data_IF_663780314597
#
_entry.id   IF_663780314597
#
_cell.length_a   1.000
_cell.length_b   1.000
_cell.length_c   1.000
_cell.angle_alpha   90.00
_cell.angle_beta   90.00
_cell.angle_gamma   90.00
#
_symmetry.space_group_name_H-M   'P 1'
#
loop_
_entity.id
_entity.type
_entity.pdbx_description
1 polymer ?
#
# COMPACT_ATOMS: atom_id res chain seq x y z
N UNK A 1 24.39 21.71 -12.62
CA UNK A 1 23.03 22.51 -13.01
C UNK A 1 21.92 23.06 -12.20
N UNK A 2 20.87 22.30 -11.45
CA UNK A 2 19.80 22.63 -10.64
C UNK A 2 20.11 23.29 -9.93
N UNK A 3 21.44 23.21 -8.81
CA UNK A 3 21.87 24.36 -8.17
C UNK A 3 22.17 25.62 -8.93
N UNK A 4 22.99 26.18 -9.87
CA UNK A 4 22.87 27.07 -10.43
C UNK A 4 21.52 27.57 -10.58
N UNK A 5 20.67 27.17 -11.52
CA UNK A 5 19.30 27.51 -11.65
C UNK A 5 18.65 27.80 -10.16
N UNK A 6 18.74 26.67 -9.68
CA UNK A 6 18.07 27.47 -8.05
C UNK A 6 18.53 28.65 -7.20
N UNK A 7 19.55 28.45 -7.22
CA UNK A 7 20.24 30.11 -6.67
C UNK A 7 20.20 31.31 -7.73
N UNK A 8 20.22 31.47 -8.73
CA UNK A 8 20.12 32.12 -9.62
C UNK A 8 18.17 33.08 -9.71
N UNK A 9 17.49 31.83 -9.04
CA UNK A 9 16.01 32.36 -9.59
C UNK A 9 15.44 32.20 -7.99
N UNK A 10 16.10 31.73 -6.77
CA UNK A 10 15.48 31.78 -5.87
C UNK A 10 16.56 32.28 -4.33
N UNK A 11 15.89 32.63 -3.09
CA UNK A 11 16.56 33.27 -2.26
C UNK A 11 16.42 31.64 -0.89
N UNK A 12 17.00 31.70 0.11
CA UNK A 12 17.32 30.71 0.90
C UNK A 12 15.49 31.07 1.50
N UNK A 13 14.98 29.92 1.91
CA UNK A 13 13.61 29.54 2.35
C UNK A 13 12.35 29.91 1.65
N UNK A 14 12.77 30.19 -0.24
CA UNK A 14 11.68 29.78 -1.30
C UNK A 14 11.32 28.51 -1.29
N UNK A 15 10.36 28.64 -1.84
CA UNK A 15 9.53 27.47 -2.68
C UNK A 15 9.82 27.04 -3.84
N UNK A 16 10.47 25.60 -3.97
CA UNK A 16 10.90 25.12 -5.23
C UNK A 16 10.06 24.36 -5.54
N UNK A 17 9.33 24.18 -6.81
CA UNK A 17 8.02 23.21 -7.06
C UNK A 17 8.93 21.95 -8.26
N UNK A 18 8.55 20.97 -8.59
CA UNK A 18 8.62 19.95 -9.53
C UNK A 18 8.13 18.88 -9.13
N UNK A 19 7.23 19.29 -10.12
CA UNK A 19 5.85 18.21 -10.26
C UNK A 19 6.08 16.82 -11.02
N UNK A 20 7.25 16.80 -11.58
CA UNK A 20 8.03 15.41 -11.89
C UNK A 20 9.28 14.81 -11.29
N UNK A 21 9.24 15.35 -10.07
CA UNK A 21 10.71 15.15 -9.48
C UNK A 21 11.46 13.74 -9.55
N UNK A 22 10.86 12.78 -10.46
CA UNK A 22 11.67 11.29 -10.52
C UNK A 22 12.81 11.12 -9.22
N UNK A 23 13.90 10.80 -9.23
CA UNK A 23 14.33 10.46 -8.00
C UNK A 23 14.93 11.58 -7.63
N UNK A 24 14.40 12.39 -7.35
CA UNK A 24 13.85 13.37 -6.31
C UNK A 24 15.68 14.48 -6.20
N UNK A 25 16.13 14.75 -7.19
CA UNK A 25 17.13 15.19 -7.83
C UNK A 25 17.05 17.19 -7.15
N UNK A 26 15.89 17.65 -7.78
CA UNK A 26 15.52 19.03 -7.23
C UNK A 26 15.07 19.43 -6.17
N UNK A 27 14.46 17.90 -5.59
CA UNK A 27 13.94 18.54 -4.03
C UNK A 27 15.15 18.34 -2.99
N UNK A 28 16.42 17.23 -3.38
CA UNK A 28 17.50 16.76 -2.86
C UNK A 28 18.65 18.22 -3.03
N UNK A 29 18.38 18.98 -4.18
CA UNK A 29 19.21 19.92 -4.11
C UNK A 29 18.87 21.80 -3.30
N UNK A 30 17.30 21.58 -3.62
CA UNK A 30 16.39 22.58 -2.77
C UNK A 30 16.42 23.03 -1.04
N UNK A 31 16.32 21.22 -0.87
CA UNK A 31 17.08 21.42 0.20
C UNK A 31 18.68 21.24 0.71
N UNK A 32 19.47 20.72 0.08
CA UNK A 32 20.92 21.56 0.66
C UNK A 32 21.07 22.64 0.48
N UNK A 33 20.28 23.66 -0.68
CA UNK A 33 20.19 25.30 -0.29
C UNK A 33 19.55 25.49 0.38
N UNK A 34 18.80 25.16 1.42
CA UNK A 34 18.06 25.42 2.31
C UNK A 34 16.92 26.39 1.83
N UNK A 35 16.30 25.96 0.67
CA UNK A 35 14.98 25.60 -0.08
C UNK A 35 13.78 25.27 0.50
N UNK A 36 12.31 25.41 0.68
CA UNK A 36 11.84 24.67 0.83
C UNK A 36 11.24 24.30 -0.50
N UNK A 37 10.56 22.94 -0.74
CA UNK A 37 9.94 22.03 -1.97
C UNK A 37 9.10 21.41 -1.53
N UNK A 38 8.36 21.12 -2.87
CA UNK A 38 6.92 20.47 -3.20
C UNK A 38 7.51 19.74 -4.61
N UNK A 39 7.23 18.50 -4.37
CA UNK A 39 7.52 17.88 -5.51
C UNK A 39 6.62 16.30 -5.49
N UNK A 40 6.35 15.45 -6.53
CA UNK A 40 4.81 15.00 -7.04
C UNK A 40 6.23 13.96 -8.08
N UNK A 41 5.52 12.60 -8.12
CA UNK A 41 6.17 11.90 -9.47
C UNK A 41 4.75 10.67 -9.19
N UNK A 42 4.71 9.98 -10.84
CA UNK A 42 3.55 8.75 -10.86
C UNK A 42 4.18 7.90 -10.20
N UNK A 43 5.51 7.44 -10.57
CA UNK A 43 6.39 6.26 -10.50
C UNK A 43 6.04 6.05 -8.88
N UNK A 44 5.72 4.91 -8.46
CA UNK A 44 6.69 4.13 -6.80
C UNK A 44 7.91 4.04 -6.82
N UNK A 45 8.60 3.60 -7.45
CA UNK A 45 9.99 3.23 -7.59
C UNK A 45 10.60 4.60 -7.63
N UNK A 46 10.21 5.92 -8.53
CA UNK A 46 10.72 7.15 -8.52
C UNK A 46 10.81 7.65 -6.70
N UNK A 47 9.51 7.78 -5.99
CA UNK A 47 8.96 8.28 -5.33
C UNK A 47 9.51 7.32 -4.08
N UNK A 48 10.01 6.69 -4.17
CA UNK A 48 10.97 5.47 -3.04
C UNK A 48 12.65 5.73 -3.12
N UNK A 49 13.34 5.79 -4.20
CA UNK A 49 14.65 6.64 -4.52
C UNK A 49 14.24 7.65 -4.23
N UNK A 50 13.85 8.66 -4.28
CA UNK A 50 13.04 10.42 -3.92
C UNK A 50 13.58 10.04 -1.78
N UNK A 51 12.39 9.74 -1.47
CA UNK A 51 12.57 9.45 -0.27
C UNK A 51 13.71 9.00 0.20
N UNK A 52 14.48 7.87 -0.15
CA UNK A 52 15.58 7.24 0.53
C UNK A 52 16.86 8.22 -0.10
N UNK A 53 16.80 9.40 -0.71
CA UNK A 53 17.90 10.13 -0.94
C UNK A 53 17.54 11.27 -0.10
N UNK A 54 16.88 11.77 0.59
CA UNK A 54 15.85 12.86 0.97
C UNK A 54 16.34 12.46 2.99
N UNK A 55 16.02 11.14 3.28
CA UNK A 55 16.65 10.63 4.40
C UNK A 55 18.29 10.52 4.61
N UNK A 56 19.12 9.78 3.35
CA UNK A 56 20.25 10.17 3.58
C UNK A 56 20.92 11.06 3.54
N UNK A 57 20.31 12.39 3.23
CA UNK A 57 21.17 13.46 3.61
C UNK A 57 20.27 14.46 4.56
N UNK A 58 19.74 13.70 5.32
CA UNK A 58 19.61 13.93 6.90
C UNK A 58 18.21 15.52 6.57
N UNK A 59 17.49 15.44 5.63
CA UNK A 59 16.27 16.17 5.57
C UNK A 59 15.82 16.73 6.17
N UNK A 60 15.38 17.86 6.93
CA UNK A 60 14.34 18.23 7.73
C UNK A 60 12.84 17.11 7.31
N UNK A 61 12.07 17.44 8.89
CA UNK A 61 10.84 16.30 8.52
C UNK A 61 9.84 16.73 7.09
N UNK A 62 9.45 16.04 6.67
CA UNK A 62 8.90 15.88 5.64
C UNK A 62 7.70 15.40 5.28
N UNK A 63 6.56 15.86 4.42
CA UNK A 63 5.01 15.36 4.45
C UNK A 63 5.26 14.30 2.93
N UNK A 64 5.17 12.78 2.83
CA UNK A 64 4.72 11.96 2.11
C UNK A 64 3.39 11.77 1.84
N UNK A 65 2.65 11.96 1.18
CA UNK A 65 1.18 11.51 0.42
C UNK A 65 0.90 10.76 -0.83
N UNK A 66 0.41 9.72 -0.41
CA UNK A 66 -0.20 9.62 -2.07
C UNK A 66 -1.54 9.86 -2.35
N UNK A 67 -1.89 10.38 -3.26
CA UNK A 67 -3.09 11.14 -4.04
C UNK A 67 -4.05 9.65 -4.48
N UNK A 68 -4.91 9.42 -4.00
CA UNK A 68 -5.93 8.09 -3.95
C UNK A 68 -6.65 8.30 -5.04
N UNK A 69 -6.83 9.46 -5.63
CA UNK A 69 -8.07 9.92 -6.74
C UNK A 69 -7.51 10.04 -8.36
N UNK A 70 -6.20 9.48 -8.51
CA UNK A 70 -5.94 9.05 -9.73
C UNK A 70 -6.59 8.35 -11.20
N UNK A 71 -6.76 7.47 -10.22
CA UNK A 71 -8.00 6.10 -10.82
C UNK A 71 -9.47 6.78 -11.42
N UNK A 72 -9.80 7.41 -10.72
CA UNK A 72 -11.08 8.03 -10.42
C UNK A 72 -11.11 8.88 -12.26
N UNK A 73 -10.06 9.93 -12.01
CA UNK A 73 -9.76 10.92 -12.97
C UNK A 73 -9.35 10.21 -14.52
N UNK A 74 -8.69 9.46 -14.53
CA UNK A 74 -8.15 8.47 -15.35
C UNK A 74 -9.43 7.75 -16.03
N UNK A 75 -10.25 7.55 -15.33
CA UNK A 75 -11.72 6.74 -15.98
C UNK A 75 -12.39 7.83 -16.39
N UNK A 76 -12.47 8.85 -15.84
CA UNK A 76 -13.34 10.22 -16.58
C UNK A 76 -12.73 10.69 -17.66
N UNK A 77 -11.41 10.74 -17.65
CA UNK A 77 -10.78 10.96 -19.30
C UNK A 77 -11.06 10.25 -20.03
N UNK A 78 -11.06 8.55 -20.01
CA UNK A 78 -10.77 7.68 -20.99
C UNK A 78 -12.38 8.06 -21.36
N UNK A 79 -12.93 7.39 -20.66
CA UNK A 79 -14.78 7.13 -20.56
C UNK A 79 -15.76 8.44 -21.09
N UNK A 80 -15.01 9.77 -21.06
CA UNK A 80 -16.10 10.45 -21.40
C UNK A 80 -16.56 11.22 -20.26
N UNK A 81 -17.44 12.29 -20.84
CA UNK A 81 -18.43 13.44 -19.58
C UNK A 81 -19.69 12.35 -19.02
N UNK A 82 -19.73 11.10 -19.78
CA UNK A 82 -21.21 10.38 -19.27
C UNK A 82 -20.85 9.14 -18.42
N UNK A 83 -19.17 9.07 -17.79
CA UNK A 83 -18.88 7.99 -16.93
C UNK A 83 -19.38 7.70 -15.68
N UNK A 84 -20.00 6.50 -16.18
CA UNK A 84 -19.98 6.06 -14.72
C UNK A 84 -19.63 4.88 -13.85
N UNK A 85 -18.60 5.47 -12.69
CA UNK A 85 -18.33 3.67 -11.56
C UNK A 85 -19.04 2.58 -12.35
N UNK A 86 -20.03 2.46 -11.84
CA UNK A 86 -20.72 0.96 -12.37
C UNK A 86 -20.58 0.64 -14.10
N UNK A 87 -20.18 1.40 -15.62
CA UNK A 87 -19.34 1.08 -15.98
C UNK A 87 -18.01 0.18 -16.12
N UNK A 88 -17.18 0.91 -15.12
CA UNK A 88 -15.90 0.54 -15.16
C UNK A 88 -16.00 -0.97 -14.48
N UNK A 89 -16.94 -0.74 -13.37
CA UNK A 89 -16.74 -2.18 -12.49
C UNK A 89 -17.54 -3.25 -13.19
N UNK A 90 -18.63 -3.23 -14.32
CA UNK A 90 -18.36 -4.23 -15.39
C UNK A 90 -17.29 -4.14 -16.13
N UNK A 91 -16.42 -3.78 -16.54
CA UNK A 91 -15.14 -3.74 -17.53
C UNK A 91 -14.15 -5.05 -16.19
N UNK A 92 -14.27 -4.50 -15.14
CA UNK A 92 -13.47 -5.36 -13.96
C UNK A 92 -14.00 -6.63 -13.99
N UNK A 93 -15.48 -6.77 -14.01
CA UNK A 93 -15.99 -7.71 -13.69
C UNK A 93 -16.08 -8.92 -15.06
N UNK A 94 -15.72 -8.33 -16.14
CA UNK A 94 -15.77 -9.03 -17.22
C UNK A 94 -14.07 -9.55 -17.46
N UNK A 95 -13.29 -8.74 -16.69
CA UNK A 95 -11.87 -9.02 -17.28
C UNK A 95 -11.30 -10.23 -16.13
N UNK A 96 -12.34 -9.91 -14.84
CA UNK A 96 -11.74 -11.15 -14.00
C UNK A 96 -12.51 -12.14 -14.73
N UNK A 97 -13.69 -12.53 -15.18
CA UNK A 97 -14.61 -13.51 -15.99
C UNK A 97 -15.71 -13.56 -14.96
N UNK A 98 -16.49 -12.53 -14.29
CA UNK A 98 -17.16 -13.00 -13.55
C UNK A 98 -18.71 -12.27 -14.72
N UNK A 99 -19.90 -12.80 -14.32
CA UNK A 99 -21.43 -12.61 -15.05
C UNK A 99 -21.59 -11.49 -14.54
N UNK A 100 -21.86 -10.23 -14.58
CA UNK A 100 -22.24 -9.04 -13.79
C UNK A 100 -23.96 -9.97 -13.22
N UNK A 101 -24.36 -9.68 -12.36
CA UNK A 101 -26.02 -10.08 -11.94
C UNK A 101 -27.18 -9.09 -12.49
N UNK A 102 -28.23 -9.32 -11.78
CA UNK A 102 -29.37 -8.65 -12.88
C UNK A 102 -29.18 -7.51 -12.32
N UNK A 103 -30.07 -6.12 -12.90
CA UNK A 103 -29.85 -4.65 -12.81
C UNK A 103 -30.43 -5.12 -10.85
N UNK A 104 -31.86 -5.39 -11.02
CA UNK A 104 -32.60 -5.55 -9.80
C UNK A 104 -32.12 -5.95 -8.34
N UNK A 105 -30.76 -6.91 -8.29
CA UNK A 105 -30.10 -7.51 -7.39
C UNK A 105 -28.75 -6.73 -7.42
N UNK A 106 -28.45 -5.85 -8.04
CA UNK A 106 -26.98 -4.81 -8.65
C UNK A 106 -27.38 -3.75 -8.73
N UNK A 107 -27.89 -2.88 -7.92
CA UNK A 107 -28.15 -1.57 -8.25
C UNK A 107 -27.15 -0.26 -8.81
N UNK A 108 -26.11 -0.81 -8.13
CA UNK A 108 -25.08 -0.39 -8.34
C UNK A 108 -23.81 -0.23 -9.45
N UNK A 109 -24.24 -1.96 -10.05
CA UNK A 109 -23.66 -2.25 -11.18
C UNK A 109 -22.59 -2.84 -10.81
N UNK A 110 -21.78 -3.12 -9.50
CA UNK A 110 -20.36 -3.81 -8.96
C UNK A 110 -20.36 -5.05 -8.45
N UNK A 111 -21.74 -5.66 -8.41
CA UNK A 111 -21.66 -7.22 -8.50
C UNK A 111 -21.83 -8.20 -9.63
N UNK A 112 -21.17 -9.27 -9.44
CA UNK A 112 -21.06 -9.77 -10.63
C UNK A 112 -20.87 -11.69 -9.98
N UNK A 113 -21.26 -12.75 -10.51
CA UNK A 113 -20.93 -14.12 -10.29
C UNK A 113 -19.97 -14.86 -10.91
N UNK A 114 -19.31 -15.71 -10.35
CA UNK A 114 -18.28 -16.63 -11.14
C UNK A 114 -18.53 -18.48 -10.59
N UNK A 115 -18.79 -19.17 -11.15
CA UNK A 115 -18.90 -20.69 -11.43
C UNK A 115 -17.21 -21.42 -11.51
N UNK A 116 -16.76 -21.74 -10.71
CA UNK A 116 -15.66 -22.46 -10.95
C UNK A 116 -15.41 -24.04 -10.01
N UNK A 117 -15.08 -24.83 -10.90
CA UNK A 117 -14.94 -26.46 -10.17
C UNK A 117 -16.37 -26.42 -9.33
N UNK A 118 -17.32 -26.29 -9.71
CA UNK A 118 -18.82 -26.50 -8.80
C UNK A 118 -19.04 -25.35 -7.61
N UNK A 119 -17.90 -24.22 -7.48
CA UNK A 119 -18.26 -23.62 -6.33
C UNK A 119 -18.91 -22.35 -7.15
N UNK A 120 -20.55 -21.75 -6.64
CA UNK A 120 -20.57 -20.23 -6.44
C UNK A 120 -20.09 -19.10 -5.86
N UNK A 121 -19.49 -18.57 -6.98
CA UNK A 121 -18.64 -17.41 -6.21
C UNK A 121 -19.18 -15.55 -6.40
N UNK A 122 -19.56 -14.87 -5.88
CA UNK A 122 -20.45 -13.91 -5.64
C UNK A 122 -19.14 -13.40 -6.07
N UNK A 123 -18.98 -11.82 -6.66
CA UNK A 123 -17.41 -11.07 -6.83
C UNK A 123 -18.21 -9.80 -6.53
N UNK A 124 -17.95 -8.67 -5.56
CA UNK A 124 -17.56 -7.48 -5.76
C UNK A 124 -16.63 -6.77 -6.05
N UNK A 125 -16.94 -5.67 -6.44
CA UNK A 125 -15.94 -4.57 -7.60
C UNK A 125 -16.38 -3.50 -6.28
N UNK A 126 -14.88 -2.93 -5.34
CA UNK A 126 -15.49 -1.52 -5.17
C UNK A 126 -15.12 -0.43 -5.73
N UNK A 127 -15.47 0.75 -5.25
CA UNK A 127 -15.69 1.71 -5.76
C UNK A 127 -13.81 2.37 -6.27
N UNK A 128 -13.09 2.72 -6.90
CA UNK A 128 -11.99 3.25 -6.88
C UNK A 128 -11.44 4.82 -6.37
N UNK A 129 -12.77 5.18 -6.11
CA UNK A 129 -13.08 6.44 -5.01
C UNK A 129 -12.82 6.21 -3.71
N UNK A 130 -12.97 5.19 -2.58
CA UNK A 130 -12.89 4.76 -1.77
C UNK A 130 -12.04 3.86 -1.36
N UNK A 131 -11.08 4.25 -0.16
CA UNK A 131 -10.38 2.51 0.36
C UNK A 131 -11.08 1.66 0.43
N UNK A 132 -10.65 0.10 -0.11
CA UNK A 132 -11.84 -0.98 0.44
C UNK A 132 -10.96 -1.21 1.96
N UNK A 133 -11.63 -1.29 3.10
CA UNK A 133 -11.93 -1.31 4.43
C UNK A 133 -12.87 -2.51 5.13
N UNK A 134 -12.45 -2.63 6.41
CA UNK A 134 -13.27 -3.21 7.12
C UNK A 134 -14.95 -2.99 6.45
N UNK A 135 -15.38 -2.57 6.46
CA UNK A 135 -16.67 -2.06 6.44
C UNK A 135 -17.57 -2.68 5.19
N UNK A 136 -16.75 -2.50 3.63
CA UNK A 136 -16.86 -3.29 2.18
C UNK A 136 -16.64 -4.61 2.98
N UNK A 137 -15.39 -5.62 3.32
CA UNK A 137 -15.04 -6.80 3.77
C UNK A 137 -16.79 -7.38 4.35
N UNK A 138 -17.51 -7.13 5.52
CA UNK A 138 -18.38 -6.89 6.61
C UNK A 138 -19.45 -6.88 4.84
N UNK A 139 -19.81 -6.10 4.25
CA UNK A 139 -20.46 -6.00 3.30
C UNK A 139 -20.55 -7.14 2.34
N UNK A 140 -19.58 -7.53 1.99
CA UNK A 140 -19.35 -8.23 0.93
C UNK A 140 -19.83 -9.98 1.66
N UNK A 141 -19.56 -9.96 3.11
CA UNK A 141 -19.49 -11.11 3.78
C UNK A 141 -21.34 -11.67 4.01
N UNK A 142 -22.08 -10.32 4.17
CA UNK A 142 -23.14 -10.18 4.33
C UNK A 142 -23.96 -10.72 3.32
N UNK A 143 -23.45 -9.99 1.96
CA UNK A 143 -23.93 -10.22 0.51
C UNK A 143 -23.92 -11.65 -0.21
N UNK A 144 -22.76 -12.62 0.42
CA UNK A 144 -22.40 -13.64 0.18
C UNK A 144 -23.45 -14.64 1.24
N UNK A 145 -23.46 -14.21 2.26
CA UNK A 145 -24.52 -14.96 2.97
C UNK A 145 -26.00 -14.74 2.81
N UNK A 146 -26.71 -13.67 2.16
CA UNK A 146 -28.03 -13.51 2.06
C UNK A 146 -28.58 -13.31 0.34
N UNK A 147 -27.56 -12.72 -0.23
CA UNK A 147 -28.25 -12.39 -1.39
C UNK A 147 -28.32 -13.49 -2.66
N UNK A 148 -29.84 -13.63 -2.91
CA UNK A 148 -29.94 -14.71 -3.98
C UNK A 148 -30.29 -16.26 -3.52
N UNK A 149 -30.06 -16.39 -2.20
CA UNK A 149 -30.20 -17.78 -1.42
C UNK A 149 -28.62 -18.19 -0.92
N UNK A 150 -27.81 -17.45 -1.16
CA UNK A 150 -26.18 -17.44 -0.47
C UNK A 150 -24.91 -18.05 -1.70
N UNK A 151 -24.00 -17.71 -1.07
CA UNK A 151 -23.21 -18.06 -2.09
C UNK A 151 -21.88 -18.85 -1.34
N UNK A 152 -21.31 -19.37 -2.13
CA UNK A 152 -19.93 -20.69 -1.36
C UNK A 152 -18.70 -19.37 -1.15
N UNK A 153 -18.73 -18.55 -1.66
CA UNK A 153 -17.22 -17.80 -1.77
C UNK A 153 -17.97 -16.00 -2.04
N UNK A 154 -16.95 -15.04 -1.39
CA UNK A 154 -17.31 -14.00 -1.79
C UNK A 154 -15.93 -13.28 -2.39
N UNK A 155 -15.33 -12.99 -3.36
CA UNK A 155 -14.25 -12.17 -3.82
C UNK A 155 -14.20 -10.53 -3.65
N UNK A 156 -13.88 -10.26 -3.27
CA UNK A 156 -13.62 -8.13 -3.14
C UNK A 156 -12.84 -8.51 -4.08
N UNK A 157 -12.65 -7.38 -5.24
CA UNK A 157 -11.91 -6.48 -6.02
C UNK A 157 -11.54 -5.05 -5.70
N UNK A 158 -10.60 -4.69 -5.26
CA UNK A 158 -10.33 -3.22 -4.93
C UNK A 158 -9.33 -2.75 -5.68
N UNK A 159 -9.36 -1.27 -5.72
CA UNK A 159 -8.80 -0.40 -6.22
C UNK A 159 -7.30 0.34 -4.98
N UNK A 160 -7.96 0.77 -3.78
CA UNK A 160 -6.77 0.98 -2.93
C UNK A 160 -7.65 0.29 -1.82
N UNK A 161 -6.65 0.48 -0.95
CA UNK A 161 -6.73 0.07 0.65
C UNK A 161 -6.77 0.04 1.96
N UNK A 162 -7.58 0.41 3.09
CA UNK A 162 -6.87 1.16 4.00
C UNK A 162 -5.96 0.26 4.30
N UNK A 163 -4.91 0.94 5.43
CA UNK A 163 -3.26 0.50 5.80
C UNK A 163 -3.97 -0.78 6.56
N UNK A 164 -4.89 -0.92 7.56
CA UNK A 164 -5.20 -2.05 8.20
C UNK A 164 -5.71 -3.20 7.97
N UNK A 165 -5.90 -2.98 6.14
CA UNK A 165 -6.62 -3.89 6.10
C UNK A 165 -6.24 -5.27 6.38
N UNK A 166 -5.08 -5.78 6.29
CA UNK A 166 -4.77 -7.34 6.53
C UNK A 166 -5.40 -7.20 7.85
N UNK A 167 -5.02 -6.34 8.98
CA UNK A 167 -5.89 -6.85 10.06
C UNK A 167 -7.20 -6.93 10.06
N UNK A 168 -8.08 -6.58 9.45
CA UNK A 168 -9.57 -6.55 9.45
C UNK A 168 -9.60 -8.25 8.37
N UNK A 169 -8.90 -8.21 7.61
CA UNK A 169 -9.17 -9.82 6.82
C UNK A 169 -8.81 -10.94 8.00
N UNK A 170 -7.52 -10.97 8.72
CA UNK A 170 -6.93 -11.50 9.70
C UNK A 170 -8.17 -11.94 11.19
N UNK A 171 -8.93 -10.73 11.30
CA UNK A 171 -9.79 -10.35 12.60
C UNK A 171 -11.38 -10.83 11.98
N UNK A 172 -11.87 -11.59 10.83
CA UNK A 172 -12.81 -11.63 10.11
C UNK A 172 -12.53 -13.30 10.36
N UNK A 173 -11.56 -13.91 10.04
CA UNK A 173 -11.14 -15.29 10.18
C UNK A 173 -12.29 -15.78 8.90
N UNK A 174 -12.47 -15.51 7.85
CA UNK A 174 -13.57 -16.20 6.78
C UNK A 174 -12.63 -16.80 5.52
N UNK A 175 -12.69 -17.78 5.40
CA UNK A 175 -11.76 -18.95 4.71
C UNK A 175 -12.83 -18.84 3.65
N UNK A 176 -13.78 -17.91 3.38
CA UNK A 176 -14.85 -18.18 1.98
C UNK A 176 -14.26 -16.90 1.37
N UNK A 177 -13.91 -15.23 2.02
CA UNK A 177 -14.00 -14.49 1.41
C UNK A 177 -12.27 -13.99 1.25
N UNK A 178 -11.97 -14.09 -0.03
CA UNK A 178 -10.85 -13.45 -0.76
C UNK A 178 -10.75 -11.92 -1.30
N UNK A 179 -9.69 -11.50 -1.35
CA UNK A 179 -9.60 -10.00 -1.42
C UNK A 179 -8.44 -9.64 -2.10
N UNK A 180 -9.16 -9.24 -3.48
CA UNK A 180 -7.74 -8.98 -4.37
C UNK A 180 -7.45 -7.82 -5.03
N UNK A 181 -6.64 -7.50 -5.74
CA UNK A 181 -5.82 -5.95 -5.71
C UNK A 181 -6.27 -6.31 -7.21
N UNK A 182 -6.77 -4.94 -7.75
CA UNK A 182 -6.81 -4.89 -9.07
C UNK A 182 -6.12 -3.80 -9.45
N UNK A 183 -5.00 -4.32 -10.88
CA UNK A 183 -4.06 -4.28 -11.20
C UNK A 183 -4.16 -2.09 -11.35
N UNK A 184 -2.81 -1.67 -11.07
CA UNK A 184 -2.92 -0.12 -11.07
C UNK A 184 -2.75 0.13 -12.16
N UNK A 185 -1.96 -0.15 -13.06
CA UNK A 185 -1.92 0.22 -14.51
C UNK A 185 -3.21 -0.49 -15.43
N UNK A 186 -4.15 -0.74 -14.71
CA UNK A 186 -5.51 -1.45 -16.31
C UNK A 186 -5.91 -0.49 -16.56
N UNK A 187 -5.87 0.60 -16.14
CA UNK A 187 -6.73 2.10 -16.71
C UNK A 187 -5.60 2.05 -18.17
N UNK A 188 -4.49 2.19 -17.85
CA UNK A 188 -3.00 2.43 -18.73
C UNK A 188 -3.35 1.27 -19.67
N UNK A 189 -3.67 0.39 -19.34
CA UNK A 189 -3.53 -1.24 -20.18
C UNK A 189 -4.74 -0.80 -21.10
N UNK A 190 -6.18 -0.95 -20.85
CA UNK A 190 -7.14 -0.44 -21.29
C UNK A 190 -7.65 0.62 -22.57
N UNK A 191 -6.18 1.98 -22.29
CA UNK A 191 -6.26 2.73 -23.23
C UNK A 191 -5.08 2.41 -24.83
N UNK A 192 -4.20 1.75 -24.09
CA UNK A 192 -2.98 1.41 -24.93
C UNK A 192 -3.18 0.50 -25.44
N UNK A 193 -4.06 -0.56 -25.40
CA UNK A 193 -4.66 -2.07 -26.20
C UNK A 193 -5.77 -1.92 -26.93
N UNK A 194 -6.25 -0.99 -26.90
CA UNK A 194 -7.84 -0.58 -28.08
C UNK A 194 -8.62 -1.66 -27.57
N UNK A 195 -8.86 -1.56 -26.29
CA UNK A 195 -10.23 -2.60 -25.29
C UNK A 195 -10.26 -3.38 -24.60
N UNK A 196 -11.44 -3.69 -24.11
CA UNK A 196 -11.64 -4.86 -22.87
C UNK A 196 -11.47 -6.67 -23.19
N UNK A 197 -11.39 -6.97 -24.94
CA UNK A 197 -11.12 -8.29 -25.52
C UNK A 197 -10.18 -8.57 -25.31
N UNK A 198 -9.25 -7.52 -26.09
CA UNK A 198 -7.71 -7.79 -25.88
C UNK A 198 -7.06 -7.88 -24.91
N UNK A 199 -7.52 -7.68 -23.75
CA UNK A 199 -7.03 -7.88 -22.38
C UNK A 199 -7.66 -9.33 -21.38
N UNK A 200 -8.60 -9.73 -21.99
CA UNK A 200 -9.24 -11.02 -21.66
C UNK A 200 -8.29 -11.55 -21.26
N UNK A 201 -8.25 -12.30 -20.35
CA UNK A 201 -7.03 -13.37 -19.78
C UNK A 201 -5.46 -13.09 -19.99
N UNK A 202 -5.64 -11.62 -19.86
CA UNK A 202 -4.02 -11.23 -19.44
C UNK A 202 -3.74 -10.34 -18.73
N UNK A 203 -5.25 -9.83 -17.60
CA UNK A 203 -5.33 -9.34 -16.49
C UNK A 203 -5.51 -10.34 -15.50
N UNK A 204 -4.37 -9.91 -14.54
CA UNK A 204 -4.10 -10.96 -13.10
C UNK A 204 -4.40 -10.17 -12.02
N UNK A 205 -4.96 -10.25 -11.51
CA UNK A 205 -6.08 -9.90 -10.24
C UNK A 205 -4.87 -10.18 -8.96
N UNK A 206 -4.33 -9.46 -8.55
CA UNK A 206 -2.76 -9.75 -7.25
C UNK A 206 -4.06 -9.97 -5.99
N UNK A 207 -3.57 -10.38 -4.95
CA UNK A 207 -3.97 -10.46 -3.66
C UNK A 207 -2.87 -9.84 -2.87
N UNK A 208 -3.20 -9.56 -1.77
CA UNK A 208 -2.73 -8.19 -1.01
C UNK A 208 -1.28 -8.52 -0.67
N UNK A 209 -0.20 -7.42 -0.35
CA UNK A 209 0.87 -7.63 0.58
C UNK A 209 0.47 -6.98 2.05
N UNK A 210 1.34 -7.91 2.90
CA UNK A 210 0.95 -7.51 4.39
C UNK A 210 2.41 -7.85 5.00
N UNK A 211 2.24 -7.96 6.32
CA UNK A 211 3.34 -7.42 6.96
C UNK A 211 2.76 -7.82 8.98
N UNK A 212 3.67 -8.99 9.31
CA UNK A 212 2.79 -9.48 10.61
C UNK A 212 4.50 -9.14 11.59
N UNK A 213 3.81 -8.82 13.00
CA UNK A 213 4.70 -8.50 14.51
C UNK A 213 5.06 -9.91 14.95
N UNK A 214 6.30 -10.18 15.38
CA UNK A 214 6.19 -11.63 16.18
C UNK A 214 5.78 -10.79 17.43
N UNK A 215 6.22 -9.47 18.21
CA UNK A 215 6.19 -8.94 19.18
C UNK A 215 6.26 -7.41 19.06
N UNK A 216 5.16 -6.70 19.55
CA UNK A 216 5.74 -4.91 20.15
C UNK A 216 5.31 -4.95 21.37
N UNK A 217 6.00 -4.37 22.15
CA UNK A 217 6.18 -4.43 23.68
C UNK A 217 6.60 -2.77 23.85
N UNK A 218 6.57 -2.91 25.36
CA UNK A 218 6.37 -1.40 26.03
C UNK A 218 7.10 -1.79 27.22
N UNK A 219 8.45 -1.07 27.84
CA UNK A 219 8.91 -1.21 29.13
C UNK A 219 9.00 0.26 29.54
N UNK A 220 8.93 0.32 30.60
CA UNK A 220 9.37 1.75 31.40
C UNK A 220 10.54 2.11 31.83
N UNK A 221 11.27 2.96 30.92
CA UNK A 221 12.57 2.63 31.65
C UNK A 221 12.99 4.42 32.47
N UNK A 222 14.45 4.92 32.98
CA UNK A 222 14.75 5.74 33.63
C UNK A 222 14.08 7.05 32.81
N UNK A 223 14.01 7.79 34.08
CA UNK A 223 13.85 9.44 33.33
C UNK A 223 12.39 9.62 32.71
N UNK A 224 11.37 9.01 33.00
CA UNK A 224 10.43 9.46 32.56
C UNK A 224 10.02 9.02 31.26
N UNK A 225 10.75 8.07 30.45
CA UNK A 225 10.92 7.34 29.46
C UNK A 225 10.44 6.11 29.22
N UNK A 226 10.01 5.49 28.00
CA UNK A 226 9.46 4.38 27.73
C UNK A 226 10.44 3.94 26.82
N UNK A 227 10.60 2.27 26.65
CA UNK A 227 11.40 1.95 25.33
C UNK A 227 10.38 1.24 24.83
N UNK A 228 10.49 1.33 23.12
CA UNK A 228 9.33 0.37 22.27
C UNK A 228 10.44 -0.71 21.75
N UNK A 229 10.08 -1.89 22.13
CA UNK A 229 10.72 -3.03 21.13
C UNK A 229 9.37 -3.84 20.19
N UNK A 230 9.79 -3.32 18.83
CA UNK A 230 9.35 -4.07 17.51
C UNK A 230 10.19 -5.07 16.92
N UNK A 231 9.44 -6.71 16.91
CA UNK A 231 9.95 -7.42 15.88
C UNK A 231 8.99 -7.68 14.65
N UNK A 232 9.81 -7.70 13.66
CA UNK A 232 8.91 -7.79 12.57
C UNK A 232 8.95 -10.21 12.27
N UNK A 233 7.77 -10.37 12.20
CA UNK A 233 7.75 -11.75 11.85
C UNK A 233 7.83 -12.25 10.40
N UNK A 234 7.12 -11.36 9.52
CA UNK A 234 6.99 -12.16 8.08
C UNK A 234 6.43 -10.97 7.18
N UNK A 235 6.74 -11.24 6.06
CA UNK A 235 6.24 -10.08 4.81
C UNK A 235 6.31 -10.90 3.69
N UNK A 236 4.39 -10.81 3.79
CA UNK A 236 3.50 -11.95 2.68
C UNK A 236 3.62 -10.81 1.33
N UNK A 237 4.27 -10.99 0.03
CA UNK A 237 3.59 -10.94 -1.28
C UNK A 237 3.03 -11.98 -1.57
N UNK A 238 1.47 -11.93 -1.87
CA UNK A 238 0.57 -12.87 -2.42
C UNK A 238 0.68 -13.35 -3.81
N UNK A 239 0.91 -11.84 -5.02
CA UNK A 239 1.27 -12.51 -6.20
C UNK A 239 2.35 -11.71 -7.11
N UNK A 240 3.62 -12.71 -6.81
CA UNK A 240 4.79 -12.31 -7.59
C UNK A 240 4.41 -12.53 -9.49
N UNK A 241 3.26 -12.59 -9.60
CA UNK A 241 2.85 -12.76 -10.95
C UNK A 241 2.30 -11.53 -11.94
N UNK A 242 1.90 -10.92 -10.62
CA UNK A 242 1.53 -9.53 -10.45
C UNK A 242 2.43 -8.44 -11.38
N UNK A 243 3.63 -8.90 -10.90
CA UNK A 243 4.93 -8.27 -10.82
C UNK A 243 5.53 -8.27 -12.72
N UNK A 244 5.83 -7.07 -13.73
CA UNK A 244 6.78 -7.52 -14.76
C UNK A 244 7.76 -7.77 -14.31
N UNK A 245 8.10 -8.89 -14.25
CA UNK A 245 9.27 -9.09 -14.18
C UNK A 245 9.76 -10.27 -15.51
N UNK A 246 10.84 -11.22 -15.86
CA UNK A 246 11.45 -12.51 -16.51
C UNK A 246 11.41 -13.11 -15.67
N UNK A 247 11.67 -14.49 -16.56
CA UNK A 247 11.24 -15.70 -16.00
C UNK A 247 12.83 -16.00 -14.99
N UNK A 248 13.61 -15.65 -15.20
CA UNK A 248 14.71 -15.82 -13.95
C UNK A 248 14.67 -14.93 -12.61
N UNK A 249 14.15 -13.94 -13.06
CA UNK A 249 14.22 -12.73 -11.81
C UNK A 249 12.32 -13.44 -11.13
N UNK A 250 11.92 -14.10 -11.74
CA UNK A 250 10.66 -14.58 -10.73
C UNK A 250 11.03 -15.55 -10.47
N UNK A 251 11.94 -16.66 -10.68
CA UNK A 251 12.47 -17.66 -9.93
C UNK A 251 13.23 -17.14 -9.02
N UNK A 252 13.38 -16.22 -8.79
CA UNK A 252 14.89 -15.58 -7.76
C UNK A 252 13.75 -15.22 -6.72
N UNK A 253 12.65 -14.51 -7.35
CA UNK A 253 11.42 -13.42 -6.41
C UNK A 253 11.25 -14.89 -5.56
N UNK A 254 10.17 -16.01 -6.00
CA UNK A 254 9.76 -16.80 -5.46
C UNK A 254 10.52 -17.36 -4.21
N UNK A 255 12.21 -18.03 -4.66
CA UNK A 255 13.27 -18.22 -3.59
C UNK A 255 12.89 -17.48 -2.78
N UNK A 256 13.11 -16.19 -2.37
CA UNK A 256 13.42 -15.14 -1.46
C UNK A 256 12.21 -15.26 -0.64
N UNK A 257 11.02 -15.05 -1.54
CA UNK A 257 9.84 -15.15 -0.78
C UNK A 257 9.67 -16.49 0.29
N UNK A 258 10.10 -17.60 -0.31
CA UNK A 258 9.61 -19.20 0.63
C UNK A 258 10.82 -18.87 2.33
N UNK A 259 11.90 -18.19 1.36
CA UNK A 259 13.04 -18.42 2.11
C UNK A 259 13.31 -17.71 3.30
N UNK A 260 13.29 -16.19 2.73
CA UNK A 260 13.54 -14.87 3.81
C UNK A 260 12.92 -13.73 3.42
N UNK A 261 11.13 -14.29 3.24
CA UNK A 261 10.32 -13.22 3.02
C UNK A 261 10.97 -11.39 3.21
N UNK A 262 11.67 -11.50 4.71
CA UNK A 262 11.90 -10.05 5.38
C UNK A 262 12.72 -9.49 4.60
N UNK A 263 13.88 -10.15 4.18
CA UNK A 263 15.08 -9.81 2.53
C UNK A 263 13.82 -8.99 0.98
N UNK A 264 12.48 -9.43 1.05
CA UNK A 264 12.13 -8.03 0.37
C UNK A 264 11.99 -7.03 0.80
N UNK A 265 12.05 -6.49 1.98
CA UNK A 265 10.95 -4.78 2.64
C UNK A 265 12.57 -4.16 1.86
N UNK A 266 12.63 -3.12 1.50
CA UNK A 266 12.87 -2.09 1.18
C UNK A 266 13.47 -0.95 2.63
N UNK A 267 12.38 -0.71 3.44
CA UNK A 267 12.31 0.12 4.00
C UNK A 267 11.03 -0.22 5.23
N UNK A 268 11.41 0.17 6.43
CA UNK A 268 10.39 0.40 7.41
C UNK A 268 10.40 0.95 8.72
N UNK A 269 9.23 0.93 9.15
CA UNK A 269 9.40 2.84 9.76
C UNK A 269 8.49 2.22 11.14
N UNK A 270 8.61 2.84 12.19
CA UNK A 270 7.60 2.97 13.11
C UNK A 270 7.06 4.26 13.43
N UNK A 271 5.79 4.37 13.77
CA UNK A 271 4.84 5.25 14.39
C UNK A 271 4.50 5.13 15.51
N UNK A 272 4.93 5.18 17.23
CA UNK A 272 4.61 4.65 18.33
C UNK A 272 3.42 5.17 18.83
N UNK A 273 2.65 5.99 18.45
CA UNK A 273 1.63 6.52 18.51
C UNK A 273 0.42 7.34 17.82
N UNK A 274 0.41 6.23 17.00
CA UNK A 274 -0.72 6.35 15.24
C UNK A 274 -1.83 6.80 15.84
N UNK A 275 -2.28 7.80 15.60
CA UNK A 275 -3.35 8.34 15.62
C UNK A 275 -4.55 7.90 14.50
N UNK A 276 -4.22 7.10 13.54
CA UNK A 276 -5.35 6.58 12.29
C UNK A 276 -5.16 7.58 11.30
N UNK A 277 -4.52 8.62 11.22
CA UNK A 277 -4.96 9.52 10.02
C UNK A 277 -3.51 9.73 9.44
N UNK A 278 -2.11 10.07 10.03
CA UNK A 278 -0.99 10.39 10.02
C UNK A 278 0.39 9.58 10.30
N UNK A 279 0.85 9.12 9.48
CA UNK A 279 2.20 8.43 10.30
C UNK A 279 3.27 9.29 10.28
N UNK A 280 3.78 9.53 11.48
CA UNK A 280 5.14 9.78 11.98
C UNK A 280 6.08 8.62 12.39
N UNK A 281 7.38 8.61 11.41
CA UNK A 281 8.48 8.38 11.66
C UNK A 281 9.55 8.60 12.36
N UNK A 282 9.19 8.12 13.87
CA UNK A 282 9.92 8.07 14.70
C UNK A 282 10.64 7.07 14.95
N UNK A 283 10.77 6.15 14.49
CA UNK A 283 12.20 4.95 14.03
C UNK A 283 12.45 4.57 12.71
N UNK A 284 13.47 4.22 12.09
CA UNK A 284 13.26 4.13 10.74
C UNK A 284 14.06 2.65 10.11
N UNK A 285 14.65 1.94 9.17
CA UNK A 285 15.44 1.71 8.57
C UNK A 285 15.09 1.15 7.25
N UNK A 286 16.37 1.50 6.76
CA UNK A 286 16.44 1.02 4.96
C UNK A 286 17.06 0.26 4.48
N UNK A 287 17.06 -0.44 3.44
CA UNK A 287 17.88 -1.30 2.71
C UNK A 287 19.49 -0.24 2.28
N UNK A 288 20.58 -0.31 2.94
CA UNK A 288 22.09 0.25 3.01
C UNK A 288 22.22 1.23 3.87
N UNK A 289 21.15 1.29 5.28
CA UNK A 289 21.61 1.49 6.60
C UNK A 289 22.89 0.78 6.89
N UNK A 290 23.66 0.86 7.68
CA UNK A 290 24.89 0.09 7.97
C UNK A 290 24.81 0.56 9.73
N UNK A 291 23.87 1.39 10.09
CA UNK A 291 23.76 2.24 11.10
C UNK A 291 23.59 1.15 12.40
N UNK A 292 22.28 -0.05 12.10
CA UNK A 292 21.64 -0.52 12.96
C UNK A 292 22.52 -1.85 13.03
N UNK A 293 23.26 -2.27 12.09
CA UNK A 293 23.59 -3.70 11.80
C UNK A 293 24.84 -3.92 11.08
N UNK A 294 25.21 -3.38 10.32
CA UNK A 294 26.16 -3.23 9.33
C UNK A 294 26.50 -3.94 8.26
N UNK A 295 24.68 -4.71 7.55
CA UNK A 295 24.32 -5.32 6.59
C UNK A 295 23.31 -4.20 5.86
N UNK A 296 24.70 -4.13 4.70
CA UNK A 296 23.76 -2.89 3.40
C UNK A 296 22.50 -3.71 2.53
N UNK A 297 22.34 -5.36 2.37
CA UNK A 297 21.97 -5.64 1.72
C UNK A 297 20.59 -5.66 2.20
N UNK A 298 20.06 -5.83 3.82
CA UNK A 298 18.81 -6.15 4.25
C UNK A 298 18.73 -4.80 5.50
N UNK A 299 17.07 -4.43 5.48
CA UNK A 299 16.47 -4.31 6.92
C UNK A 299 16.91 -4.84 7.99
N UNK A 300 17.39 -4.52 9.19
CA UNK A 300 16.81 -4.58 10.17
C UNK A 300 15.47 -5.80 11.23
N UNK A 301 15.29 -7.04 11.06
CA UNK A 301 14.04 -7.65 11.66
C UNK A 301 13.70 -6.83 12.94
N UNK A 302 13.92 -6.14 13.20
CA UNK A 302 14.04 -5.68 15.38
C UNK A 302 15.00 -4.00 14.93
N UNK A 303 13.40 -3.62 15.92
CA UNK A 303 13.64 -2.08 16.51
C UNK A 303 13.54 -1.79 17.87
N UNK A 304 14.54 -1.29 18.53
CA UNK A 304 14.40 -0.66 19.92
C UNK A 304 14.55 0.64 19.79
N UNK A 305 13.99 0.92 20.67
CA UNK A 305 14.36 2.54 20.68
C UNK A 305 13.20 3.48 21.89
N UNK A 306 13.58 4.50 22.53
CA UNK A 306 13.20 5.42 23.83
C UNK A 306 12.09 6.65 22.95
N UNK A 307 11.04 6.67 23.92
CA UNK A 307 9.72 7.86 23.40
C UNK A 307 9.69 8.29 25.21
N UNK A 308 9.17 9.50 25.28
CA UNK A 308 8.25 9.93 26.07
C UNK A 308 7.60 8.84 26.50
N UNK A 309 7.12 8.49 27.85
CA UNK A 309 6.02 7.54 28.59
C UNK A 309 4.67 8.63 28.19
N UNK A 310 3.85 7.56 27.94
CA UNK A 310 2.79 7.76 27.67
C UNK A 310 1.79 7.22 28.52
N UNK A 311 0.76 7.52 29.17
CA UNK A 311 -0.51 6.73 30.27
C UNK A 311 -1.50 6.23 28.99
N UNK A 312 -1.51 5.28 29.65
CA UNK A 312 -2.39 3.98 29.09
C UNK A 312 -2.30 3.10 28.09
N UNK A 313 -3.05 3.13 26.58
CA UNK A 313 -3.03 2.48 25.69
C UNK A 313 -2.03 3.49 24.28
N UNK A 314 -0.70 2.32 23.83
CA UNK A 314 -0.50 2.92 22.62
C UNK A 314 -0.74 2.24 21.30
N UNK A 315 -0.94 2.79 19.97
CA UNK A 315 -1.34 2.09 18.84
C UNK A 315 0.14 2.11 18.26
N UNK A 316 0.76 1.07 18.20
CA UNK A 316 1.80 1.16 17.54
C UNK A 316 1.84 0.69 15.95
N UNK A 317 2.31 2.02 15.16
CA UNK A 317 1.98 1.76 13.56
C UNK A 317 3.31 1.10 13.15
N UNK A 318 3.62 0.08 12.25
CA UNK A 318 4.31 -0.70 11.46
C UNK A 318 4.23 -0.47 10.04
N UNK A 319 4.86 0.40 9.20
CA UNK A 319 4.72 0.75 7.86
C UNK A 319 5.97 0.16 6.97
N UNK A 320 5.78 -0.88 6.43
CA UNK A 320 6.62 -1.53 5.38
C UNK A 320 6.96 -0.70 4.20
N UNK A 321 7.94 -0.76 3.37
CA UNK A 321 7.84 -0.79 1.58
C UNK A 321 9.07 -1.25 1.22
N UNK A 322 8.63 -2.24 0.29
CA UNK A 322 9.18 -3.78 -0.63
C UNK A 322 9.99 -2.70 -1.71
N UNK A 323 10.88 -3.86 -1.83
CA UNK A 323 11.91 -3.41 -3.13
C UNK A 323 11.46 -3.31 -4.87
N UNK A 324 9.94 -3.71 -4.19
CA UNK A 324 8.92 -3.14 -5.85
C UNK A 324 8.01 -1.40 -5.70
N UNK A 325 8.42 -1.12 -4.08
CA UNK A 325 7.29 0.35 -3.68
C UNK A 325 6.10 0.02 -3.65
N UNK A 326 5.82 -1.50 -2.82
CA UNK A 326 4.39 -1.83 -2.26
C UNK A 326 4.68 -1.34 -1.45
N UNK A 327 3.69 -0.66 -0.21
CA UNK A 327 3.14 -0.31 0.77
C UNK A 327 2.48 -1.52 1.88
N UNK A 328 2.72 -1.21 2.49
CA UNK A 328 2.08 -2.54 3.76
C UNK A 328 2.31 -1.71 5.17
N UNK A 329 1.39 -1.85 6.24
CA UNK A 329 1.12 -1.36 7.18
C UNK A 329 0.25 -2.71 8.60
N UNK A 330 0.85 -2.28 9.33
CA UNK A 330 0.12 -3.24 10.53
C UNK A 330 -0.07 -1.99 11.49
N UNK A 331 -1.38 -2.25 12.81
CA UNK A 331 -1.21 -1.73 13.77
C UNK A 331 -1.07 -2.94 15.33
N UNK A 332 -0.75 -2.10 16.11
CA UNK A 332 -0.81 -3.24 17.58
C UNK A 332 -1.12 -2.25 18.62
N UNK A 333 -2.03 -2.64 19.07
CA UNK A 333 -2.36 -1.65 20.30
C UNK A 333 -1.45 -2.80 21.45
N UNK A 334 -0.84 -1.48 22.70
CA UNK A 334 -0.04 -2.10 23.36
C UNK A 334 -0.43 -1.61 25.04
N UNK A 335 -0.64 -2.23 25.84
CA UNK A 335 -1.31 -1.43 27.27
C UNK A 335 0.05 -0.99 27.45
N UNK A 336 -0.41 -0.11 28.71
CA UNK A 336 0.64 0.68 29.61
C UNK A 336 1.54 -0.59 30.25
N UNK A 337 2.83 -0.54 30.26
CA UNK A 337 3.57 -1.39 30.57
C UNK A 337 3.30 -1.66 32.66
N UNK A 338 3.39 -2.63 33.27
CA UNK A 338 2.94 -2.74 34.43
C UNK A 338 4.08 -2.47 35.30
N UNK A 339 3.85 -1.15 36.53
CA UNK A 339 4.92 -0.69 37.38
C UNK A 339 6.22 -1.26 37.50
#
# INVERSE_FOLDING_TARGET
LLARIITASTDEGSIVLDVFGGSGTTATVAEKLGRRWITSDIGKPACMIMRKRLIDQNAKPFLYQAIGDYHVETAKTHFGRNYRVGDLSAIVLSLYGALPLQAEDNPLRNLGSTHFNGTKTLVLVDSPSKLTGDATLKKAIAQRDNLLGGWDRVVVLGWNFEPSIGQSIAALNDDRLQVLVIPPDLLDRLRKKGGVEKLRGQVRFASLQYVTLKSAARQAIADGDERIDVVLDNYVLLSPEAINLDEDNRKKLLKVMNAEPLALIEYWAIDPDFDGEVFRSVWQDYRGNTANDGDALRVVDRASFSVPRKQGERRICVRVVDVFGFEAETVKVVAEPSP
#
